data_IF_224860811758
#
_entry.id   IF_224860811758
#
_cell.length_a   1.000
_cell.length_b   1.000
_cell.length_c   1.000
_cell.angle_alpha   90.00
_cell.angle_beta   90.00
_cell.angle_gamma   90.00
#
_symmetry.space_group_name_H-M   'P 1'
#
loop_
_entity.id
_entity.type
_entity.pdbx_description
1 polymer ?
#
# COMPACT_ATOMS: atom_id res chain seq x y z
N UNK A 1 -30.89 12.69 10.60
CA UNK A 1 -29.21 12.30 9.72
C UNK A 1 -29.24 11.40 9.48
N UNK A 2 -28.73 11.11 8.29
CA UNK A 2 -28.19 9.85 8.11
C UNK A 2 -26.78 9.77 8.17
N UNK A 3 -26.86 7.99 9.43
CA UNK A 3 -25.54 8.03 10.09
C UNK A 3 -24.68 7.39 9.60
N UNK A 4 -23.26 8.70 9.63
CA UNK A 4 -22.03 8.51 8.97
C UNK A 4 -21.68 7.15 9.34
N UNK A 5 -21.47 6.33 8.12
CA UNK A 5 -20.84 4.65 8.04
C UNK A 5 -19.85 4.65 7.64
N UNK A 6 -18.71 4.30 8.85
CA UNK A 6 -17.81 4.35 8.38
C UNK A 6 -17.09 2.93 8.15
N UNK A 7 -16.20 2.92 7.20
CA UNK A 7 -15.94 1.17 6.86
C UNK A 7 -14.83 0.94 6.75
N UNK A 8 -13.94 0.00 7.93
CA UNK A 8 -13.13 -0.19 8.09
C UNK A 8 -12.57 -1.48 7.26
N UNK A 9 -11.93 -0.99 5.83
CA UNK A 9 -11.43 -1.95 5.06
C UNK A 9 -10.00 -2.33 5.91
N UNK A 10 -9.17 -3.25 6.51
CA UNK A 10 -8.24 -3.02 6.76
C UNK A 10 -6.95 -4.11 6.46
N UNK A 11 -6.18 -3.83 6.65
CA UNK A 11 -4.42 -4.08 6.36
C UNK A 11 -4.43 -4.21 4.90
N UNK A 12 -3.90 -3.36 4.06
CA UNK A 12 -2.88 -3.27 2.43
C UNK A 12 -1.29 -2.69 3.35
N UNK A 13 -0.62 -4.18 3.37
CA UNK A 13 1.05 -3.66 3.51
C UNK A 13 1.65 -2.93 2.30
N UNK A 14 1.70 -2.05 1.95
CA UNK A 14 1.75 -1.96 0.50
C UNK A 14 3.38 -2.51 0.09
N UNK A 15 3.01 -2.71 -0.81
CA UNK A 15 4.33 -3.53 -1.91
C UNK A 15 5.32 -2.28 -1.89
N UNK A 16 6.68 -1.43 -2.30
CA UNK A 16 6.56 -0.10 -2.77
C UNK A 16 6.64 -0.20 -3.91
N UNK A 17 5.55 0.84 -3.34
CA UNK A 17 4.87 1.37 -4.77
C UNK A 17 5.81 2.77 -5.52
N UNK A 18 5.97 2.14 -6.68
CA UNK A 18 6.56 3.51 -7.67
C UNK A 18 6.68 4.47 -6.87
N UNK A 19 8.04 5.11 -6.81
CA UNK A 19 8.54 6.38 -6.90
C UNK A 19 8.17 6.61 -7.97
N UNK A 20 7.22 7.76 -8.26
CA UNK A 20 7.35 8.66 -9.73
C UNK A 20 8.86 9.01 -10.13
N UNK A 21 8.96 8.88 -11.80
CA UNK A 21 10.23 8.98 -12.04
C UNK A 21 10.31 10.47 -12.04
N UNK A 22 10.96 10.94 -11.77
CA UNK A 22 11.43 12.32 -11.65
C UNK A 22 11.50 12.38 -13.21
N UNK A 23 10.64 13.29 -13.99
CA UNK A 23 11.25 13.54 -15.12
C UNK A 23 12.10 14.48 -15.16
N UNK A 24 13.38 13.75 -15.96
CA UNK A 24 14.69 14.64 -16.11
C UNK A 24 15.11 13.63 -17.60
N UNK A 25 14.49 13.82 -18.53
CA UNK A 25 15.04 14.43 -19.83
C UNK A 25 14.47 15.23 -20.65
N UNK A 26 15.20 16.24 -20.42
CA UNK A 26 14.89 17.19 -21.93
C UNK A 26 16.63 18.07 -22.03
N UNK A 27 17.32 17.14 -23.22
CA UNK A 27 18.47 17.23 -23.79
C UNK A 27 18.77 18.60 -24.22
N UNK A 28 19.62 18.89 -23.55
CA UNK A 28 20.52 20.44 -24.04
C UNK A 28 20.73 19.83 -25.22
N UNK A 29 20.41 20.65 -26.44
CA UNK A 29 21.24 20.43 -27.88
C UNK A 29 21.32 22.55 -28.36
N UNK A 30 22.83 22.42 -28.46
CA UNK A 30 23.15 23.15 -28.16
C UNK A 30 23.73 23.14 -30.15
N UNK A 31 23.28 24.29 -30.76
CA UNK A 31 23.81 24.06 -31.85
C UNK A 31 23.02 25.35 -33.24
N UNK A 32 23.96 26.10 -33.37
CA UNK A 32 23.61 26.54 -34.85
C UNK A 32 22.95 27.85 -35.24
N UNK A 33 23.15 29.13 -35.03
CA UNK A 33 22.86 30.09 -35.90
C UNK A 33 22.97 30.36 -37.43
N UNK A 34 21.78 30.04 -38.30
CA UNK A 34 21.94 31.27 -39.26
C UNK A 34 20.45 31.41 -39.63
N UNK A 35 20.14 32.62 -40.57
CA UNK A 35 19.80 33.73 -39.96
C UNK A 35 18.00 33.26 -40.81
N UNK A 36 16.84 33.03 -39.92
CA UNK A 36 15.39 33.09 -41.03
C UNK A 36 14.74 34.33 -41.23
N UNK A 37 14.96 34.56 -42.60
CA UNK A 37 14.45 35.46 -42.68
C UNK A 37 13.02 36.16 -42.47
N UNK A 38 13.11 37.14 -41.77
CA UNK A 38 11.57 37.96 -41.30
C UNK A 38 10.74 38.40 -42.43
N UNK A 39 9.84 37.29 -42.20
CA UNK A 39 8.74 37.48 -43.24
C UNK A 39 7.52 38.38 -41.83
N UNK A 40 7.27 39.22 -42.36
CA UNK A 40 6.39 40.32 -41.45
C UNK A 40 5.15 39.62 -40.91
N UNK A 41 4.78 39.06 -39.62
CA UNK A 41 4.03 38.84 -39.40
C UNK A 41 2.78 39.87 -39.45
N UNK A 42 1.47 40.01 -40.50
CA UNK A 42 0.87 40.66 -40.54
C UNK A 42 0.25 41.35 -39.21
N UNK A 43 0.65 42.23 -38.57
CA UNK A 43 -0.13 42.94 -37.27
C UNK A 43 -1.44 42.85 -37.53
N UNK A 44 -2.55 41.87 -36.47
CA UNK A 44 -3.47 42.18 -36.02
C UNK A 44 -3.77 43.31 -35.48
N UNK A 45 -3.31 44.36 -35.44
CA UNK A 45 -3.66 45.13 -35.09
C UNK A 45 -4.55 46.35 -35.91
N UNK A 46 -5.99 46.47 -35.57
CA UNK A 46 -6.98 46.82 -36.73
C UNK A 46 -6.19 48.34 -36.91
N UNK A 47 -5.73 48.58 -38.40
CA UNK A 47 -5.65 50.45 -38.52
C UNK A 47 -6.49 51.18 -38.18
N UNK A 48 -6.38 52.21 -37.58
CA UNK A 48 -7.57 53.08 -37.33
C UNK A 48 -7.86 53.10 -38.30
N UNK A 49 -9.39 53.34 -38.20
CA UNK A 49 -10.21 54.21 -39.31
C UNK A 49 -10.26 55.22 -39.18
N UNK A 50 -10.17 55.75 -40.58
CA UNK A 50 -10.47 57.44 -41.06
C UNK A 50 -11.35 58.00 -39.95
N UNK A 51 -10.66 59.11 -38.59
CA UNK A 51 -11.67 59.45 -37.66
C UNK A 51 -12.61 60.62 -38.54
N UNK A 52 -13.86 59.83 -39.04
CA UNK A 52 -14.96 60.97 -39.57
C UNK A 52 -15.42 61.66 -37.91
N UNK A 53 -14.90 63.23 -38.11
CA UNK A 53 -15.78 64.30 -37.14
C UNK A 53 -16.62 64.61 -37.37
N UNK A 54 -17.39 63.68 -37.19
CA UNK A 54 -18.72 63.72 -37.22
C UNK A 54 -19.17 63.62 -35.61
N UNK A 55 -19.50 64.34 -34.87
CA UNK A 55 -20.17 64.37 -33.75
C UNK A 55 -21.95 63.88 -34.34
N UNK A 56 -21.47 62.53 -33.80
CA UNK A 56 -23.24 61.91 -34.16
C UNK A 56 -23.47 62.67 -32.75
N UNK A 57 -24.31 63.45 -32.32
CA UNK A 57 -25.57 63.64 -31.72
C UNK A 57 -26.40 62.61 -31.91
N UNK A 58 -25.92 61.33 -31.32
CA UNK A 58 -26.99 60.62 -31.07
C UNK A 58 -28.45 61.34 -30.06
N UNK A 59 -29.49 61.78 -30.81
CA UNK A 59 -30.55 62.23 -29.81
C UNK A 59 -31.06 61.02 -30.32
N UNK A 60 -30.97 59.67 -29.35
CA UNK A 60 -31.47 58.12 -29.53
C UNK A 60 -32.02 58.09 -28.40
N UNK A 61 -33.25 58.77 -27.88
CA UNK A 61 -34.05 58.74 -26.77
C UNK A 61 -34.36 57.16 -26.67
N UNK A 62 -33.59 56.44 -25.62
CA UNK A 62 -33.93 55.39 -25.49
C UNK A 62 -35.70 54.57 -25.79
N UNK A 63 -36.06 53.98 -26.91
CA UNK A 63 -37.45 53.50 -26.88
C UNK A 63 -37.39 53.06 -25.48
N UNK A 64 -38.87 53.45 -24.90
CA UNK A 64 -39.28 52.90 -23.62
C UNK A 64 -39.10 51.12 -23.68
N UNK A 65 -38.85 50.53 -24.73
CA UNK A 65 -38.83 49.04 -24.47
C UNK A 65 -37.19 48.81 -24.58
N UNK A 66 -36.48 49.91 -25.15
CA UNK A 66 -34.84 49.44 -24.91
C UNK A 66 -34.64 49.90 -23.60
N UNK A 67 -35.02 50.48 -23.05
CA UNK A 67 -35.04 51.15 -21.19
C UNK A 67 -35.28 49.84 -20.71
N UNK A 68 -36.37 49.40 -20.79
CA UNK A 68 -36.78 48.02 -20.24
C UNK A 68 -36.05 46.54 -20.16
N UNK A 69 -35.67 46.67 -21.36
CA UNK A 69 -34.90 45.93 -21.69
C UNK A 69 -33.10 45.68 -20.77
N UNK A 70 -32.62 47.09 -20.74
CA UNK A 70 -31.65 47.48 -20.43
C UNK A 70 -31.50 47.13 -18.86
N UNK A 71 -32.84 47.52 -18.47
CA UNK A 71 -32.74 47.32 -16.72
C UNK A 71 -33.52 46.04 -16.15
N UNK A 72 -34.38 45.17 -17.02
CA UNK A 72 -34.25 43.28 -16.90
C UNK A 72 -32.91 43.00 -17.14
N UNK A 73 -32.23 43.13 -17.76
CA UNK A 73 -30.78 42.96 -17.80
C UNK A 73 -29.72 43.04 -16.79
N UNK A 74 -29.99 44.16 -16.74
CA UNK A 74 -29.37 45.07 -15.34
C UNK A 74 -29.95 44.02 -14.15
N UNK A 75 -30.85 44.04 -13.57
CA UNK A 75 -31.52 43.25 -12.81
C UNK A 75 -31.28 41.66 -12.79
N UNK A 76 -31.28 41.32 -14.05
CA UNK A 76 -30.80 39.71 -14.16
C UNK A 76 -29.65 39.05 -13.56
N UNK A 77 -28.67 40.43 -14.14
CA UNK A 77 -26.76 39.87 -13.77
C UNK A 77 -26.96 40.72 -12.13
N UNK A 78 -27.40 41.46 -11.59
CA UNK A 78 -27.35 41.56 -10.49
C UNK A 78 -27.62 40.47 -9.20
N UNK A 79 -29.34 39.78 -9.70
CA UNK A 79 -29.69 38.55 -9.31
C UNK A 79 -28.80 37.26 -9.22
N UNK A 80 -28.46 37.25 -10.77
CA UNK A 80 -27.41 35.94 -11.16
C UNK A 80 -26.30 36.14 -10.05
N UNK A 81 -25.55 37.26 -9.71
CA UNK A 81 -24.65 37.41 -8.65
C UNK A 81 -25.01 37.69 -7.50
N UNK A 82 -26.19 37.55 -6.84
CA UNK A 82 -26.52 37.86 -5.91
C UNK A 82 -26.82 36.14 -5.07
N UNK A 83 -27.24 35.70 -6.28
CA UNK A 83 -27.37 33.88 -6.61
C UNK A 83 -26.32 33.13 -6.39
N UNK A 84 -25.19 33.37 -7.15
CA UNK A 84 -24.08 32.95 -6.85
C UNK A 84 -23.29 33.03 -5.48
N UNK A 85 -23.41 34.32 -4.59
CA UNK A 85 -23.01 34.66 -3.41
C UNK A 85 -23.61 33.58 -2.41
N UNK A 86 -24.79 33.76 -2.36
CA UNK A 86 -25.81 33.07 -1.53
C UNK A 86 -25.31 31.27 -1.68
N UNK A 87 -25.69 30.77 -3.38
CA UNK A 87 -24.76 29.40 -3.02
C UNK A 87 -23.57 29.43 -2.71
N UNK A 88 -21.94 30.22 -2.87
CA UNK A 88 -21.03 29.84 -1.66
C UNK A 88 -21.27 29.82 -0.61
N UNK A 89 -22.16 30.37 0.15
CA UNK A 89 -21.99 31.15 1.53
C UNK A 89 -22.72 29.22 2.00
N UNK A 90 -23.91 28.61 1.48
CA UNK A 90 -24.68 27.03 1.44
C UNK A 90 -23.73 26.40 1.61
N UNK A 91 -22.77 26.29 0.33
CA UNK A 91 -21.90 25.48 0.19
C UNK A 91 -20.61 25.23 0.68
N UNK A 92 -20.27 26.72 1.16
CA UNK A 92 -18.77 26.88 1.84
C UNK A 92 -18.51 25.96 2.98
N UNK A 93 -19.43 25.82 4.28
CA UNK A 93 -19.76 25.00 5.30
C UNK A 93 -18.93 23.42 4.75
N UNK A 94 -19.58 23.01 4.10
CA UNK A 94 -19.77 21.40 3.21
C UNK A 94 -17.94 21.39 3.10
N UNK A 95 -17.41 21.90 1.95
CA UNK A 95 -16.43 22.40 1.22
C UNK A 95 -14.97 22.55 2.49
N UNK A 96 -15.04 23.30 4.24
CA UNK A 96 -14.64 23.65 4.38
C UNK A 96 -13.25 22.46 4.94
N UNK A 97 -13.56 21.54 4.72
CA UNK A 97 -12.59 19.70 5.10
C UNK A 97 -12.58 18.88 4.14
N UNK A 98 -11.63 18.11 3.95
CA UNK A 98 -11.55 17.05 3.18
C UNK A 98 -12.59 15.71 2.68
N UNK A 99 -13.43 15.77 3.62
CA UNK A 99 -14.51 14.77 3.67
C UNK A 99 -16.10 15.26 3.34
N UNK A 100 -16.10 16.64 3.18
CA UNK A 100 -16.99 17.05 2.45
C UNK A 100 -18.61 17.50 3.74
N UNK A 101 -17.65 17.33 4.78
CA UNK A 101 -19.09 17.21 6.12
C UNK A 101 -19.25 18.83 6.46
N UNK A 102 -20.54 18.94 6.49
CA UNK A 102 -20.68 20.35 7.16
C UNK A 102 -20.48 20.70 8.66
N UNK A 103 -19.88 21.28 9.01
CA UNK A 103 -19.39 21.84 10.04
C UNK A 103 -17.92 21.66 10.85
N UNK A 104 -17.40 20.18 10.42
CA UNK A 104 -16.35 20.34 10.60
C UNK A 104 -14.49 21.06 9.99
N UNK A 105 -13.80 20.89 10.84
CA UNK A 105 -12.31 21.74 10.42
C UNK A 105 -11.60 20.98 9.52
N UNK A 106 -10.64 21.28 9.21
CA UNK A 106 -9.56 20.25 8.47
C UNK A 106 -9.10 19.36 9.05
N UNK A 107 -8.80 19.58 10.51
CA UNK A 107 -8.33 18.12 11.36
C UNK A 107 -9.42 17.68 11.44
N UNK A 108 -10.19 17.22 10.91
CA UNK A 108 -11.60 16.31 11.05
C UNK A 108 -10.57 14.74 10.50
N UNK A 109 -10.09 14.32 9.76
CA UNK A 109 -8.90 13.42 9.38
C UNK A 109 -8.20 12.83 10.51
N UNK A 110 -7.70 13.74 11.22
CA UNK A 110 -6.69 13.81 12.39
C UNK A 110 -7.53 13.12 13.49
N UNK A 111 -8.46 13.47 13.67
CA UNK A 111 -9.66 13.11 15.42
C UNK A 111 -9.98 12.05 14.51
N UNK A 112 -10.76 11.61 13.23
CA UNK A 112 -11.37 10.37 13.03
C UNK A 112 -9.90 9.07 12.81
N UNK A 113 -8.72 9.12 12.79
CA UNK A 113 -7.50 8.53 12.76
C UNK A 113 -7.45 8.09 14.13
N UNK A 114 -6.94 9.33 14.61
CA UNK A 114 -6.90 8.93 16.38
C UNK A 114 -7.93 8.18 17.14
N UNK A 115 -9.45 8.42 17.19
CA UNK A 115 -10.49 7.52 17.21
C UNK A 115 -10.41 6.31 17.02
N UNK A 116 -9.96 5.97 15.70
CA UNK A 116 -10.24 4.66 14.99
C UNK A 116 -9.15 3.66 15.57
N UNK A 117 -8.08 4.49 15.76
CA UNK A 117 -6.77 3.71 16.72
C UNK A 117 -7.04 3.24 17.99
N UNK A 118 -7.54 4.55 19.07
CA UNK A 118 -8.04 3.84 20.05
C UNK A 118 -9.01 2.54 20.16
N UNK A 119 -10.26 2.69 19.52
CA UNK A 119 -11.06 1.68 19.49
C UNK A 119 -10.60 0.26 18.62
N UNK A 120 -9.96 0.61 17.94
CA UNK A 120 -8.87 -0.63 17.17
C UNK A 120 -7.93 -1.36 18.19
N UNK A 121 -7.29 -0.80 18.67
CA UNK A 121 -6.66 -0.51 20.37
C UNK A 121 -7.59 -1.56 21.08
N UNK A 122 -8.67 -1.76 21.53
CA UNK A 122 -9.43 -2.11 22.38
C UNK A 122 -10.33 -3.35 21.90
N UNK A 123 -11.10 -3.21 21.19
CA UNK A 123 -12.37 -4.08 20.10
C UNK A 123 -12.03 -4.11 18.77
N UNK A 124 -12.04 -5.44 17.92
CA UNK A 124 -11.83 -5.39 16.59
C UNK A 124 -13.13 -4.81 16.06
N UNK A 125 -14.28 -5.05 16.73
CA UNK A 125 -15.61 -4.24 16.17
C UNK A 125 -16.26 -3.48 18.02
N UNK A 126 -16.10 -2.12 16.78
CA UNK A 126 -16.70 -1.34 17.56
C UNK A 126 -18.21 -0.18 17.12
N UNK A 127 -18.95 0.15 17.30
CA UNK A 127 -19.74 0.99 16.82
C UNK A 127 -19.76 2.25 18.05
N UNK A 128 -19.09 2.97 17.15
CA UNK A 128 -18.84 4.12 17.95
C UNK A 128 -19.64 5.48 17.24
N UNK A 129 -20.23 6.60 18.38
CA UNK A 129 -20.90 7.57 18.24
C UNK A 129 -20.06 8.70 17.74
N UNK A 130 -19.70 8.69 16.72
CA UNK A 130 -18.36 10.20 16.91
C UNK A 130 -19.05 11.24 16.84
N UNK A 131 -20.20 11.84 17.88
CA UNK A 131 -20.14 12.70 18.43
C UNK A 131 -20.25 13.07 19.39
N UNK A 132 -20.23 11.58 20.52
CA UNK A 132 -20.03 11.23 22.04
C UNK A 132 -19.27 12.53 22.88
N UNK A 133 -19.17 13.35 23.59
CA UNK A 133 -18.50 14.00 24.19
C UNK A 133 -17.43 13.82 24.52
N UNK A 134 -17.60 11.97 25.09
CA UNK A 134 -16.77 11.19 26.00
C UNK A 134 -15.43 11.02 25.07
N UNK A 135 -15.47 11.67 24.02
CA UNK A 135 -14.64 11.32 22.84
C UNK A 135 -13.89 13.02 22.50
N UNK A 136 -13.98 13.87 23.31
CA UNK A 136 -13.59 14.95 22.86
C UNK A 136 -11.88 15.24 23.47
N UNK A 137 -11.29 14.98 21.85
CA UNK A 137 -9.99 15.72 22.02
C UNK A 137 -9.27 16.80 22.25
N UNK A 138 -8.52 16.89 23.04
CA UNK A 138 -7.91 18.46 23.28
C UNK A 138 -6.59 18.47 22.31
N UNK A 139 -6.44 18.48 20.91
CA UNK A 139 -5.46 18.68 20.42
C UNK A 139 -4.61 20.23 20.27
N UNK A 140 -3.19 21.04 20.53
CA UNK A 140 -2.75 22.05 20.25
C UNK A 140 -2.72 22.03 18.65
N UNK A 141 -3.17 23.37 18.01
CA UNK A 141 -2.57 23.41 16.54
C UNK A 141 -1.47 23.38 15.93
N UNK A 142 -0.60 22.75 16.50
CA UNK A 142 0.71 22.67 16.38
C UNK A 142 1.18 21.92 15.11
N UNK A 143 1.72 22.67 13.66
CA UNK A 143 1.63 22.71 12.04
C UNK A 143 2.63 21.23 12.62
N UNK A 144 3.39 20.91 13.44
CA UNK A 144 4.39 20.19 13.62
C UNK A 144 3.40 18.36 13.91
N UNK A 145 2.37 18.36 14.35
CA UNK A 145 2.14 17.22 14.75
C UNK A 145 0.78 16.61 13.61
N UNK A 146 0.88 16.52 12.84
CA UNK A 146 -0.12 16.02 11.46
C UNK A 146 0.32 14.90 11.02
N UNK A 147 1.28 14.33 11.60
CA UNK A 147 1.48 12.82 12.10
C UNK A 147 1.27 11.78 13.44
N UNK A 148 0.41 11.10 13.18
CA UNK A 148 0.31 10.27 14.68
C UNK A 148 1.83 9.88 15.05
N UNK A 149 2.14 10.13 16.42
CA UNK A 149 3.52 9.55 16.99
C UNK A 149 3.26 7.95 17.07
N UNK A 150 3.64 8.04 16.15
CA UNK A 150 3.90 5.56 16.18
C UNK A 150 5.07 5.50 17.03
N UNK A 151 4.50 4.42 18.00
CA UNK A 151 6.12 3.47 18.16
C UNK A 151 6.71 2.80 17.19
N UNK A 152 7.96 2.88 16.75
CA UNK A 152 8.90 2.43 15.91
C UNK A 152 9.14 0.60 16.08
N UNK A 153 8.71 0.48 17.10
CA UNK A 153 8.37 -0.87 17.56
C UNK A 153 7.17 -1.62 17.20
N UNK A 154 6.12 -0.37 16.97
CA UNK A 154 4.71 -1.51 16.10
C UNK A 154 4.60 -2.11 15.13
N UNK A 155 5.55 -1.93 13.96
CA UNK A 155 5.04 -2.65 13.06
C UNK A 155 5.61 -4.27 13.20
N UNK A 156 6.73 -4.55 14.33
CA UNK A 156 7.47 -5.16 14.79
C UNK A 156 6.56 -6.29 15.51
N UNK A 157 6.04 -5.71 16.09
CA UNK A 157 4.75 -6.34 17.06
C UNK A 157 3.56 -6.62 16.43
N UNK A 158 3.30 -6.44 15.13
CA UNK A 158 2.69 -6.64 14.28
C UNK A 158 2.82 -8.20 13.37
N UNK A 159 4.50 -8.34 13.25
CA UNK A 159 4.53 -9.23 12.29
C UNK A 159 4.96 -10.31 13.20
N UNK A 160 5.52 -10.22 14.39
CA UNK A 160 6.14 -11.61 15.18
C UNK A 160 5.29 -11.71 16.18
N UNK A 161 4.76 -11.26 16.83
CA UNK A 161 3.33 -12.12 17.51
C UNK A 161 2.25 -13.06 16.77
N UNK A 162 2.67 -14.18 17.93
CA UNK A 162 2.02 -15.21 17.52
C UNK A 162 0.52 -14.63 16.68
N UNK A 163 -0.02 -15.31 15.69
CA UNK A 163 -1.30 -15.09 15.10
C UNK A 163 -2.02 -16.59 15.30
N UNK A 164 -3.27 -16.34 15.50
CA UNK A 164 -3.89 -17.59 15.19
C UNK A 164 -5.01 -17.59 14.43
N UNK A 165 -5.36 -16.16 13.77
CA UNK A 165 -5.82 -16.05 12.52
C UNK A 165 -5.27 -16.12 11.42
N UNK A 166 -5.77 -17.05 10.73
CA UNK A 166 -5.34 -17.49 9.55
C UNK A 166 -5.56 -17.07 8.36
N UNK A 167 -6.55 -16.56 8.52
CA UNK A 167 -7.38 -15.92 7.11
C UNK A 167 -6.55 -14.48 6.89
N UNK A 168 -6.25 -14.09 8.19
CA UNK A 168 -5.75 -12.46 8.26
C UNK A 168 -3.96 -12.98 7.62
N UNK A 169 -3.50 -13.80 7.93
CA UNK A 169 -2.11 -14.19 7.82
C UNK A 169 -1.53 -14.66 6.06
N UNK A 170 -3.25 -15.67 5.85
CA UNK A 170 -3.52 -15.71 4.13
C UNK A 170 -3.41 -14.50 3.79
N UNK A 171 -4.61 -13.92 4.25
CA UNK A 171 -4.25 -11.98 2.96
C UNK A 171 -3.08 -11.80 3.41
N UNK A 172 -2.54 -11.61 4.69
CA UNK A 172 -1.27 -10.42 4.22
C UNK A 172 0.09 -11.21 3.59
N UNK A 173 0.08 -12.56 3.18
CA UNK A 173 0.97 -13.08 2.34
C UNK A 173 0.63 -13.09 0.86
N UNK A 174 -0.81 -12.59 0.60
CA UNK A 174 -1.32 -12.50 -0.90
C UNK A 174 -1.43 -10.55 -0.85
N UNK A 175 -2.02 -9.81 -0.28
CA UNK A 175 -1.60 -8.30 -0.33
C UNK A 175 -0.56 -7.99 -0.27
N UNK A 176 0.51 -8.48 -0.03
CA UNK A 176 1.92 -8.03 -0.02
C UNK A 176 2.41 -9.23 -1.01
N UNK A 177 2.74 -8.48 -2.57
CA UNK A 177 3.60 -9.84 -3.23
C UNK A 177 5.14 -9.94 -2.83
N UNK A 178 5.10 -10.67 -1.37
CA UNK A 178 6.34 -11.02 -0.48
C UNK A 178 6.71 -11.95 -1.25
N UNK A 179 5.61 -13.13 -1.55
CA UNK A 179 5.90 -14.13 -2.27
C UNK A 179 6.96 -14.28 -3.32
N UNK A 180 7.41 -12.67 -3.97
CA UNK A 180 8.24 -12.77 -5.19
C UNK A 180 9.51 -12.42 -4.67
N UNK A 181 9.89 -12.51 -3.48
CA UNK A 181 11.11 -11.87 -2.74
C UNK A 181 11.29 -12.79 -1.96
N UNK A 182 11.28 -14.39 -1.71
CA UNK A 182 11.41 -15.46 -0.79
C UNK A 182 12.51 -16.11 -1.84
N UNK A 183 13.41 -16.37 -0.81
CA UNK A 183 14.56 -16.22 -0.05
C UNK A 183 16.38 -15.58 -0.49
N UNK A 184 16.34 -14.71 -0.31
CA UNK A 184 17.99 -14.51 -0.88
C UNK A 184 18.22 -12.62 0.23
N UNK A 185 18.32 -13.19 1.29
CA UNK A 185 18.45 -12.05 2.37
C UNK A 185 19.86 -11.12 1.97
N UNK A 186 20.82 -12.01 1.22
CA UNK A 186 21.33 -11.20 0.50
C UNK A 186 21.24 -11.83 -1.17
N UNK A 187 21.02 -10.67 -1.87
CA UNK A 187 20.94 -10.05 -3.37
C UNK A 187 22.58 -9.41 -2.94
N UNK A 188 23.67 -10.34 -3.68
CA UNK A 188 24.55 -9.98 -3.65
C UNK A 188 24.57 -8.07 -4.54
N UNK A 189 24.66 -6.95 -3.93
CA UNK A 189 24.39 -6.31 -4.97
C UNK A 189 25.22 -5.61 -5.81
N UNK A 190 25.17 -5.87 -6.89
CA UNK A 190 25.95 -5.34 -7.85
C UNK A 190 25.64 -3.91 -8.15
N UNK A 191 26.77 -3.30 -7.67
CA UNK A 191 26.99 -1.55 -6.98
C UNK A 191 26.65 -0.52 -8.37
N UNK A 192 25.83 -1.66 -9.49
CA UNK A 192 25.47 -0.94 -10.93
C UNK A 192 24.42 -0.70 -11.34
N UNK A 193 23.47 -1.46 -10.99
CA UNK A 193 22.17 -1.81 -11.53
C UNK A 193 21.28 -1.25 -11.12
N UNK A 194 20.47 0.04 -11.48
CA UNK A 194 19.70 0.33 -10.80
C UNK A 194 18.45 0.05 -9.93
N UNK A 195 18.21 0.47 -8.86
CA UNK A 195 17.60 -0.17 -7.67
C UNK A 195 16.20 0.19 -7.64
N UNK A 196 15.58 -0.20 -8.70
CA UNK A 196 14.16 0.12 -8.10
C UNK A 196 12.94 -1.19 -8.09
N UNK A 197 13.18 -2.29 -8.46
CA UNK A 197 12.45 -3.62 -8.31
C UNK A 197 12.78 -4.87 -7.17
N UNK A 198 13.41 -4.99 -5.99
CA UNK A 198 13.53 -6.15 -5.64
C UNK A 198 13.38 -5.56 -3.86
N UNK A 199 12.26 -5.57 -3.78
CA UNK A 199 12.75 -6.00 -1.93
C UNK A 199 12.25 -7.19 -1.66
N UNK A 200 13.49 -7.27 -1.35
CA UNK A 200 13.99 -8.42 -0.59
C UNK A 200 13.70 -8.78 0.74
N UNK A 201 12.27 -9.09 1.14
CA UNK A 201 11.52 -9.63 2.57
C UNK A 201 11.34 -11.01 2.79
N UNK A 202 12.60 -12.03 2.49
CA UNK A 202 13.09 -13.02 3.22
C UNK A 202 11.90 -13.33 4.39
N UNK A 203 10.78 -13.80 4.17
CA UNK A 203 10.03 -14.12 6.13
C UNK A 203 10.66 -14.54 6.81
N UNK A 204 11.24 -13.85 8.16
CA UNK A 204 12.69 -14.40 9.16
C UNK A 204 11.86 -15.56 9.78
N UNK A 205 12.29 -16.76 9.48
CA UNK A 205 11.37 -18.04 9.75
C UNK A 205 12.70 -19.36 9.43
N UNK A 206 13.04 -19.85 9.97
CA UNK A 206 13.39 -21.18 9.85
C UNK A 206 13.65 -22.37 9.61
N UNK A 207 13.12 -22.66 8.72
CA UNK A 207 11.91 -23.93 7.82
C UNK A 207 12.71 -24.93 8.33
N UNK A 208 11.53 -25.79 9.34
CA UNK A 208 11.85 -27.30 9.84
C UNK A 208 11.37 -28.35 9.06
N UNK A 209 10.03 -27.99 8.05
CA UNK A 209 10.01 -28.82 7.08
C UNK A 209 9.36 -28.45 5.84
N UNK A 210 9.31 -28.79 4.95
CA UNK A 210 8.93 -28.95 3.65
C UNK A 210 7.13 -28.99 3.60
N UNK A 211 6.57 -30.07 3.73
CA UNK A 211 5.40 -29.89 3.53
C UNK A 211 4.90 -29.83 5.38
N UNK A 212 3.40 -30.03 5.53
CA UNK A 212 2.67 -29.97 6.07
C UNK A 212 2.32 -31.14 6.70
N UNK A 213 2.46 -32.25 6.52
CA UNK A 213 2.70 -34.00 7.04
C UNK A 213 4.28 -33.93 7.61
N UNK A 214 5.15 -33.33 7.05
CA UNK A 214 6.52 -33.20 8.22
C UNK A 214 7.16 -34.42 7.38
N UNK A 215 6.52 -34.93 6.24
CA UNK A 215 7.15 -35.87 5.62
C UNK A 215 9.08 -35.64 5.20
N UNK A 216 9.24 -34.23 4.72
CA UNK A 216 10.07 -33.85 3.98
C UNK A 216 11.19 -32.88 5.46
N UNK A 217 11.52 -33.46 6.04
CA UNK A 217 12.66 -32.51 7.10
C UNK A 217 13.79 -31.55 6.67
N UNK A 218 13.79 -30.39 6.58
CA UNK A 218 14.85 -29.45 6.33
C UNK A 218 16.05 -29.19 7.37
N UNK A 219 15.72 -29.61 8.67
CA UNK A 219 16.74 -29.46 9.81
C UNK A 219 18.13 -29.91 9.31
N UNK A 220 19.40 -29.45 9.67
CA UNK A 220 20.77 -29.36 9.12
C UNK A 220 21.34 -30.51 9.97
N UNK A 221 20.24 -30.50 11.33
CA UNK A 221 20.85 -31.57 12.10
C UNK A 221 20.00 -32.15 13.44
N UNK A 222 20.09 -33.52 13.65
CA UNK A 222 19.42 -34.53 14.16
C UNK A 222 18.76 -33.69 15.57
N UNK A 223 19.75 -32.95 16.33
CA UNK A 223 19.29 -31.88 17.65
C UNK A 223 18.47 -30.71 17.16
N UNK A 224 18.93 -30.50 16.01
CA UNK A 224 17.62 -29.18 15.81
C UNK A 224 16.11 -29.73 15.27
N UNK A 225 16.17 -30.93 14.04
CA UNK A 225 15.46 -31.76 13.89
C UNK A 225 14.23 -32.27 15.15
N UNK A 226 14.83 -32.70 16.22
CA UNK A 226 14.31 -33.14 17.57
C UNK A 226 13.51 -31.38 17.84
N UNK A 227 14.33 -30.75 17.88
CA UNK A 227 13.65 -29.73 18.61
C UNK A 227 12.65 -28.98 17.46
N UNK A 228 12.62 -28.95 16.55
CA UNK A 228 11.65 -28.37 15.61
C UNK A 228 10.94 -29.20 15.95
N UNK A 229 10.60 -30.71 16.07
CA UNK A 229 9.18 -31.47 16.61
C UNK A 229 8.42 -31.05 17.63
N UNK A 230 9.25 -31.47 18.69
CA UNK A 230 8.98 -30.72 20.43
C UNK A 230 8.28 -29.30 20.42
N UNK A 231 9.16 -28.32 19.61
CA UNK A 231 8.18 -27.20 20.25
C UNK A 231 8.00 -26.31 18.89
N UNK A 232 8.49 -26.76 17.43
CA UNK A 232 7.80 -25.79 16.83
C UNK A 232 6.49 -26.44 15.39
N UNK A 233 6.51 -27.96 15.70
CA UNK A 233 5.50 -28.74 15.07
C UNK A 233 4.07 -28.06 14.83
N UNK A 234 3.57 -27.30 15.28
CA UNK A 234 2.24 -26.37 14.86
C UNK A 234 2.06 -25.34 15.05
N UNK A 235 3.50 -24.59 14.70
CA UNK A 235 3.53 -23.23 13.73
C UNK A 235 3.54 -23.48 12.64
N UNK A 236 2.33 -22.91 11.41
CA UNK A 236 2.58 -23.01 10.39
C UNK A 236 3.61 -22.44 9.86
N UNK A 237 4.17 -21.13 10.23
CA UNK A 237 5.43 -20.41 9.63
C UNK A 237 6.99 -21.03 9.42
N UNK A 238 7.43 -22.45 10.19
CA UNK A 238 8.34 -23.19 9.79
C UNK A 238 7.73 -24.55 8.84
N UNK A 239 7.13 -24.42 8.33
CA UNK A 239 6.28 -25.56 7.06
C UNK A 239 6.23 -24.51 5.73
N UNK A 240 7.39 -24.99 4.78
CA UNK A 240 7.62 -24.35 3.87
C UNK A 240 6.17 -24.50 2.81
N UNK A 241 5.30 -25.27 3.18
CA UNK A 241 4.27 -25.43 2.42
C UNK A 241 3.19 -24.72 2.37
N UNK A 242 2.94 -23.89 3.51
CA UNK A 242 2.40 -22.86 3.87
C UNK A 242 2.74 -21.59 2.68
N UNK A 243 3.57 -21.20 2.85
CA UNK A 243 4.16 -19.73 1.53
C UNK A 243 4.19 -20.70 0.38
N UNK A 244 4.92 -21.78 -0.13
CA UNK A 244 4.36 -22.34 -1.39
C UNK A 244 3.12 -22.34 -1.95
N UNK A 245 2.19 -22.59 -0.96
CA UNK A 245 0.73 -22.57 -1.39
C UNK A 245 -0.23 -21.22 -1.77
N UNK A 246 0.62 -20.21 -1.01
CA UNK A 246 0.29 -18.83 -1.24
C UNK A 246 0.96 -17.99 -2.21
N UNK A 247 1.66 -18.54 -2.92
CA UNK A 247 2.73 -17.96 -4.33
C UNK A 247 2.56 -17.74 -5.25
N UNK A 248 2.21 -16.55 -6.06
CA UNK A 248 2.09 -16.58 -7.44
C UNK A 248 3.14 -17.34 -8.19
N UNK A 249 2.82 -18.88 -8.71
CA UNK A 249 3.89 -20.10 -9.15
C UNK A 249 4.80 -20.29 -10.38
N UNK A 250 3.57 -18.86 -11.45
CA UNK A 250 3.87 -18.49 -12.47
C UNK A 250 5.69 -17.37 -12.52
N UNK A 251 5.70 -16.36 -11.40
CA UNK A 251 6.75 -15.85 -11.21
C UNK A 251 7.57 -16.28 -10.41
N UNK A 252 7.53 -17.44 -9.31
CA UNK A 252 8.03 -18.32 -8.44
C UNK A 252 8.84 -19.21 -9.73
N UNK A 253 8.46 -19.51 -10.40
CA UNK A 253 9.01 -20.66 -11.61
C UNK A 253 10.03 -20.05 -12.50
N UNK A 254 9.65 -18.71 -13.08
CA UNK A 254 10.84 -17.76 -13.47
C UNK A 254 11.86 -17.57 -12.65
N UNK A 255 11.70 -17.11 -11.09
CA UNK A 255 12.56 -16.62 -10.38
C UNK A 255 13.93 -17.69 -9.41
N UNK A 256 12.90 -18.13 -9.22
CA UNK A 256 13.57 -19.59 -8.02
C UNK A 256 13.37 -21.48 -8.24
N UNK A 257 12.26 -21.43 -9.45
CA UNK A 257 12.04 -22.62 -9.90
C UNK A 257 13.29 -22.68 -11.21
N UNK A 258 12.49 -23.71 -12.88
CA UNK A 258 12.91 -24.05 -13.86
C UNK A 258 14.51 -24.77 -13.41
N UNK A 259 14.89 -25.38 -15.04
CA UNK A 259 15.92 -26.26 -14.52
C UNK A 259 17.78 -26.08 -14.06
N UNK A 260 17.58 -24.55 -13.96
CA UNK A 260 18.33 -23.82 -12.85
C UNK A 260 18.34 -23.72 -11.28
N UNK A 261 16.72 -23.56 -11.55
CA UNK A 261 16.28 -22.79 -10.01
C UNK A 261 17.11 -23.31 -8.79
N UNK A 262 17.28 -22.19 -7.86
CA UNK A 262 17.58 -22.27 -6.23
C UNK A 262 16.51 -22.95 -5.42
N UNK A 263 15.65 -22.97 -5.94
CA UNK A 263 14.24 -24.43 -5.46
C UNK A 263 14.05 -25.44 -5.89
N UNK A 264 14.54 -24.98 -7.32
CA UNK A 264 14.61 -26.89 -8.10
C UNK A 264 15.52 -27.61 -7.51
N UNK A 265 16.97 -27.06 -7.62
CA UNK A 265 17.86 -27.79 -6.86
C UNK A 265 17.82 -27.85 -5.70
N UNK A 266 17.93 -27.30 -4.42
CA UNK A 266 17.53 -27.32 -3.29
C UNK A 266 16.73 -27.87 -2.95
N UNK A 267 15.25 -27.76 -3.28
CA UNK A 267 14.68 -28.70 -2.52
C UNK A 267 13.97 -29.67 -3.40
N UNK A 268 13.66 -29.24 -4.29
CA UNK A 268 12.30 -29.96 -5.08
C UNK A 268 13.34 -31.09 -5.69
N UNK A 269 14.53 -31.36 -6.09
CA UNK A 269 15.76 -32.62 -6.43
C UNK A 269 15.25 -33.39 -5.36
N UNK A 270 15.45 -33.03 -4.03
CA UNK A 270 15.38 -33.79 -3.25
C UNK A 270 14.45 -34.23 -2.74
N UNK A 271 13.29 -33.79 -2.79
CA UNK A 271 11.43 -34.09 -2.80
C UNK A 271 11.66 -35.31 -3.56
N UNK A 272 11.72 -35.35 -5.21
CA UNK A 272 11.42 -36.14 -6.17
C UNK A 272 12.16 -36.95 -5.83
N UNK A 273 12.98 -37.37 -4.91
CA UNK A 273 13.52 -38.60 -4.43
C UNK A 273 12.76 -39.88 -3.55
N UNK A 274 11.95 -38.74 -3.39
CA UNK A 274 10.87 -39.95 -2.17
C UNK A 274 9.35 -39.94 -2.95
N UNK A 275 8.67 -41.14 -2.85
CA UNK A 275 7.66 -41.78 -3.75
C UNK A 275 6.80 -41.16 -3.57
N UNK A 276 6.81 -40.00 -2.64
CA UNK A 276 5.42 -39.30 -2.77
C UNK A 276 5.65 -37.72 -3.54
N UNK A 277 7.07 -37.58 -3.32
CA UNK A 277 7.74 -36.20 -3.79
C UNK A 277 7.04 -35.52 -5.16
N UNK A 278 6.27 -36.32 -5.78
CA UNK A 278 6.19 -36.05 -7.17
C UNK A 278 4.80 -35.34 -7.52
N UNK A 279 3.68 -36.36 -6.56
CA UNK A 279 2.61 -36.31 -6.26
C UNK A 279 2.57 -34.89 -5.61
N UNK A 280 3.03 -34.61 -4.51
CA UNK A 280 3.31 -33.98 -3.69
C UNK A 280 3.84 -32.16 -4.56
N UNK A 281 4.48 -32.06 -5.15
CA UNK A 281 5.15 -31.06 -6.01
C UNK A 281 3.98 -30.52 -7.04
N UNK A 282 2.93 -30.90 -7.64
CA UNK A 282 1.85 -31.00 -8.57
C UNK A 282 1.00 -30.68 -7.53
N UNK A 283 0.53 -31.27 -6.12
CA UNK A 283 -0.38 -30.85 -5.34
C UNK A 283 -0.28 -29.53 -4.57
N UNK A 284 0.77 -29.03 -4.63
CA UNK A 284 1.32 -27.25 -4.12
C UNK A 284 1.31 -26.50 -4.88
N UNK A 285 1.32 -26.83 -6.24
CA UNK A 285 1.33 -25.56 -7.52
C UNK A 285 0.14 -25.38 -7.56
N UNK A 286 0.27 -23.82 -7.99
CA UNK A 286 -1.45 -23.20 -7.71
C UNK A 286 -2.51 -23.89 -6.66
N UNK A 287 -1.84 -24.18 -5.85
CA UNK A 287 -3.35 -24.76 -5.04
C UNK A 287 -3.72 -24.02 -4.27
N UNK A 288 -3.69 -22.75 -3.85
CA UNK A 288 -4.65 -21.58 -3.22
C UNK A 288 -6.06 -21.66 -3.96
N UNK A 289 -7.09 -21.54 -3.60
CA UNK A 289 -8.41 -21.22 -3.88
C UNK A 289 -9.25 -19.95 -3.44
N UNK A 290 -9.18 -19.96 -2.15
CA UNK A 290 -9.59 -19.11 -1.47
C UNK A 290 -9.12 -19.01 0.08
N UNK A 291 -9.21 -17.99 1.00
CA UNK A 291 -8.37 -17.88 2.19
C UNK A 291 -9.15 -18.45 3.39
N UNK A 292 -10.02 -19.01 3.40
CA UNK A 292 -11.13 -19.51 4.30
C UNK A 292 -10.59 -21.06 4.38
N UNK A 293 -11.15 -21.41 3.00
CA UNK A 293 -10.36 -23.20 2.60
C UNK A 293 -9.33 -23.27 3.25
N UNK A 294 -8.34 -22.90 3.05
CA UNK A 294 -6.42 -22.60 2.94
C UNK A 294 -5.98 -22.55 4.04
N UNK A 295 -7.20 -21.04 5.44
CA UNK A 295 -6.61 -21.55 6.59
C UNK A 295 -7.68 -22.73 7.43
N UNK A 296 -8.48 -23.11 6.58
CA UNK A 296 -8.87 -24.82 7.18
C UNK A 296 -8.27 -25.60 6.91
N UNK A 297 -7.35 -25.73 6.03
CA UNK A 297 -6.53 -26.46 5.30
C UNK A 297 -5.23 -26.98 6.47
N UNK A 298 -4.87 -25.55 6.97
CA UNK A 298 -3.68 -25.70 7.53
C UNK A 298 -3.97 -26.08 9.15
N UNK A 299 -5.73 -25.58 9.95
CA UNK A 299 -5.99 -26.05 10.97
C UNK A 299 -6.02 -27.70 10.91
N UNK A 300 -6.67 -28.12 9.69
CA UNK A 300 -6.93 -29.61 9.16
C UNK A 300 -5.55 -30.34 9.70
N UNK A 301 -4.45 -29.47 8.90
CA UNK A 301 -2.54 -30.30 9.48
C UNK A 301 -1.99 -29.95 10.29
N UNK A 302 -3.11 -29.64 11.50
CA UNK A 302 -3.08 -29.71 12.97
C UNK A 302 -1.47 -28.36 13.43
N UNK A 303 -2.21 -27.19 12.83
CA UNK A 303 -1.49 -25.93 12.99
C UNK A 303 -2.19 -25.62 13.65
N UNK A 304 -1.79 -24.63 14.86
CA UNK A 304 -2.04 -23.36 15.68
C UNK A 304 -2.06 -22.62 15.92
N UNK A 305 -0.77 -21.99 15.23
CA UNK A 305 -0.45 -20.38 15.27
C UNK A 305 0.40 -20.43 14.18
N UNK A 306 0.73 -18.95 13.86
CA UNK A 306 1.73 -18.45 13.22
C UNK A 306 2.55 -17.32 13.62
N UNK A 307 4.26 -17.98 13.61
CA UNK A 307 4.90 -17.12 14.32
C UNK A 307 5.95 -16.79 13.31
N UNK A 308 6.80 -15.61 13.38
CA UNK A 308 7.94 -15.69 12.66
C UNK A 308 8.71 -15.18 13.45
N UNK A 309 10.38 -16.05 13.23
CA UNK A 309 11.30 -15.60 14.74
C UNK A 309 11.95 -14.29 14.16
N UNK A 310 12.35 -13.71 14.94
CA UNK A 310 12.98 -12.36 15.49
C UNK A 310 14.22 -11.82 14.91
N UNK A 311 14.25 -10.87 14.14
CA UNK A 311 15.58 -10.61 13.47
C UNK A 311 15.63 -9.15 13.96
N UNK A 312 16.49 -8.50 13.86
CA UNK A 312 16.91 -6.93 13.35
C UNK A 312 17.35 -6.62 11.76
N UNK A 313 17.36 -7.32 10.90
CA UNK A 313 17.89 -7.57 9.65
C UNK A 313 17.30 -5.75 9.24
N UNK A 314 15.81 -6.09 9.03
CA UNK A 314 15.53 -4.81 8.82
C UNK A 314 13.94 -4.53 9.62
N UNK A 315 13.76 -3.67 9.93
CA UNK A 315 12.58 -2.54 10.44
C UNK A 315 11.16 -3.28 9.46
N UNK A 316 10.17 -3.89 9.33
CA UNK A 316 9.25 -3.79 8.74
C UNK A 316 8.49 -2.55 8.58
N UNK A 317 7.95 -2.52 7.25
CA UNK A 317 7.23 -1.49 7.18
C UNK A 317 5.62 -1.68 7.86
N UNK A 318 4.50 -0.83 7.73
CA UNK A 318 2.85 -0.38 7.84
C UNK A 318 2.46 0.57 7.54
N UNK A 319 1.48 -0.01 6.85
CA UNK A 319 0.50 1.10 6.65
C UNK A 319 -0.98 0.52 6.52
N UNK A 320 -1.77 1.34 8.17
CA UNK A 320 -3.23 1.39 7.94
C UNK A 320 -4.10 2.33 7.53
N UNK A 321 -4.49 2.45 6.60
CA UNK A 321 -6.04 3.02 5.84
C UNK A 321 -7.11 2.74 6.40
N UNK A 322 -8.33 3.98 6.64
CA UNK A 322 -9.80 3.46 7.10
C UNK A 322 -10.27 4.04 5.89
N UNK A 323 -11.16 3.99 5.35
CA UNK A 323 -12.25 4.22 3.88
C UNK A 323 -13.63 4.68 5.05
N UNK A 324 -13.19 5.95 4.58
CA UNK A 324 -14.43 7.16 5.30
C UNK A 324 -15.45 7.38 4.08
N UNK A 325 -16.75 7.40 4.09
CA UNK A 325 -17.96 7.92 3.17
C UNK A 325 -18.41 9.66 3.35
N UNK A 326 -18.07 10.41 2.31
CA UNK A 326 -18.34 11.61 2.22
C UNK A 326 -19.61 12.27 2.34
N UNK A 327 -20.24 13.34 2.17
CA UNK A 327 -21.15 13.94 1.88
C UNK A 327 -22.05 13.21 1.12
N UNK A 328 -20.93 13.21 0.18
CA UNK A 328 -22.02 12.87 -1.33
C UNK A 328 -22.08 11.18 -1.61
N UNK A 329 -21.32 10.28 -0.62
CA UNK A 329 -21.26 9.18 -0.65
C UNK A 329 -19.81 7.88 -1.46
N UNK A 330 -19.14 9.25 -1.60
CA UNK A 330 -17.61 9.09 -2.47
C UNK A 330 -16.81 8.57 -1.43
N UNK A 331 -16.18 7.35 -1.60
CA UNK A 331 -14.98 6.20 -0.03
C UNK A 331 -13.70 7.82 -0.40
N UNK A 332 -13.31 7.90 0.69
CA UNK A 332 -12.04 8.44 0.68
C UNK A 332 -11.19 7.67 1.91
N UNK A 333 -10.07 7.22 0.97
CA UNK A 333 -8.93 6.53 1.57
C UNK A 333 -8.07 7.36 2.69
N UNK A 334 -8.23 7.64 4.94
CA UNK A 334 -7.70 8.30 5.08
C UNK A 334 -6.09 7.37 5.73
N UNK A 335 -4.86 7.65 5.52
CA UNK A 335 -3.67 6.95 6.32
C UNK A 335 -4.17 7.22 7.96
N UNK A 336 -3.95 6.44 8.54
CA UNK A 336 -4.33 6.58 9.88
C UNK A 336 -2.42 6.29 10.66
N UNK A 337 -2.13 5.35 10.14
CA UNK A 337 -0.75 4.91 9.80
C UNK A 337 0.55 5.13 9.31
N UNK A 338 1.78 5.14 9.30
CA UNK A 338 2.13 5.12 8.14
C UNK A 338 3.92 4.98 8.98
N UNK A 339 4.48 3.97 8.76
CA UNK A 339 5.75 3.78 8.43
C UNK A 339 6.65 2.73 7.37
N UNK A 340 7.43 3.70 6.74
CA UNK A 340 8.02 3.14 5.81
C UNK A 340 9.48 2.04 6.02
N UNK A 341 9.48 0.93 5.36
CA UNK A 341 10.16 0.38 5.16
C UNK A 341 11.90 1.19 5.30
N UNK A 342 12.60 0.69 6.09
CA UNK A 342 13.79 1.61 6.14
C UNK A 342 15.34 0.70 6.01
N UNK A 343 15.98 0.47 4.61
CA UNK A 343 16.85 -0.85 5.02
C UNK A 343 17.91 0.01 6.10
N UNK A 344 18.46 -0.80 6.92
CA UNK A 344 19.29 -0.29 8.11
C UNK A 344 20.72 -0.97 7.56
N UNK A 345 21.45 0.06 7.44
CA UNK A 345 23.05 -0.21 6.66
C UNK A 345 23.86 -0.85 7.79
N UNK A 346 24.50 -1.62 7.61
CA UNK A 346 25.67 -2.47 8.27
C UNK A 346 25.83 -2.11 9.60
N UNK A 347 25.58 -3.20 10.66
CA UNK A 347 26.12 -3.41 11.88
C UNK A 347 25.57 -4.72 12.38
N UNK A 348 26.11 -5.41 12.65
CA UNK A 348 26.08 -7.03 13.26
C UNK A 348 24.88 -7.58 12.96
N UNK A 349 23.82 -7.96 12.52
CA UNK A 349 22.55 -8.36 12.46
C UNK A 349 22.26 -9.52 13.15
N UNK A 350 21.74 -9.50 14.03
CA UNK A 350 21.06 -11.08 14.57
C UNK A 350 19.87 -11.45 13.41
N UNK A 351 20.74 -12.02 12.31
CA UNK A 351 19.61 -12.13 11.49
C UNK A 351 19.40 -13.67 11.56
N UNK A 352 18.22 -14.37 11.13
CA UNK A 352 17.54 -16.09 10.80
C UNK A 352 18.63 -16.04 10.13
N UNK A 353 19.82 -16.91 10.21
CA UNK A 353 20.14 -17.51 8.79
C UNK A 353 18.93 -18.28 8.44
N UNK A 354 18.45 -17.82 7.33
CA UNK A 354 18.14 -18.49 6.06
C UNK A 354 18.04 -17.56 5.28
N UNK A 355 19.18 -16.97 4.50
CA UNK A 355 19.80 -16.65 3.84
C UNK A 355 19.58 -16.69 2.50
N UNK A 356 19.31 -17.63 1.98
CA UNK A 356 19.40 -18.18 0.32
C UNK A 356 18.89 -19.48 0.44
N UNK A 357 17.94 -20.13 -0.39
CA UNK A 357 17.27 -21.49 -0.77
C UNK A 357 18.78 -22.32 -0.70
N UNK A 358 19.80 -22.13 -1.36
CA UNK A 358 20.53 -23.03 -1.27
C UNK A 358 21.57 -22.88 -0.11
N UNK A 359 21.10 -22.06 0.98
CA UNK A 359 22.18 -22.11 2.39
C UNK A 359 21.40 -23.23 2.79
N UNK A 360 20.11 -23.63 2.34
CA UNK A 360 19.47 -24.42 3.68
C UNK A 360 19.64 -25.75 3.34
N UNK A 361 20.06 -26.04 2.57
CA UNK A 361 20.30 -27.76 1.51
C UNK A 361 21.96 -28.23 1.47
N UNK A 362 22.99 -27.58 1.13
CA UNK A 362 24.23 -28.17 0.93
C UNK A 362 25.13 -29.18 1.31
N UNK A 363 24.47 -29.35 2.93
CA UNK A 363 24.68 -30.63 4.06
C UNK A 363 24.10 -31.20 3.75
N UNK A 364 22.55 -31.32 3.20
CA UNK A 364 21.72 -32.71 3.84
C UNK A 364 22.10 -33.29 2.45
N UNK A 365 22.82 -33.09 1.77
CA UNK A 365 22.95 -34.79 0.67
C UNK A 365 24.38 -34.90 1.17
N UNK A 366 24.95 -34.91 2.34
CA UNK A 366 26.13 -35.35 2.70
C UNK A 366 25.87 -36.30 3.87
N UNK A 367 24.38 -36.71 3.88
CA UNK A 367 23.66 -38.00 4.77
C UNK A 367 23.00 -39.13 4.21
N UNK A 368 23.11 -39.55 3.00
CA UNK A 368 23.51 -40.84 2.54
C UNK A 368 24.67 -41.16 2.08
#
# INVERSE_FOLDING_TARGET
MPGFQIHIARFDVEPADDIHPCINDAPFAAGGGSPLSAHPRASLVPKPARRNSGFVTSEDYMTWFEYMEAVCGFLYVAASIASGVVYLQVLYPSFANELTWPYFNTSTHLFIGDLCNFHLGLDSRSEVLLLASSYAVLRSPSVESMGTAMNPGYPRMLVLQASTDFEDVIQGLHANELNLGLPTQYCWVDFDKTFENELNLGLPTQYCWVDFDKTFEMAHTSARQARCASMYHANAAVHYEAVLRNIPWAKWETSFGGPNGSFTRAIAAGVMEFPTGSAWLKAVQNAFVDVPSEAALWRAKGMAQWMLRWHNGWPPGVKEIIEVVDAYGFFNKLIVKSLSYLPQATGSKSTVLNSVITSDMPFARLRN
#
